data_IF_303855131969
#
_entry.id   IF_303855131969
#
_cell.length_a   1.000
_cell.length_b   1.000
_cell.length_c   1.000
_cell.angle_alpha   90.00
_cell.angle_beta   90.00
_cell.angle_gamma   90.00
#
_symmetry.space_group_name_H-M   'P 1'
#
loop_
_entity.id
_entity.type
_entity.pdbx_description
1 polymer ?
#
# COMPACT_ATOMS: atom_id res chain seq x y z
N UNK A 1 2.20 -32.65 22.01
CA UNK A 1 3.23 -31.52 22.93
C UNK A 1 3.86 -31.28 21.62
N UNK A 2 4.16 -29.87 21.53
CA UNK A 2 5.11 -29.27 20.47
C UNK A 2 4.28 -29.51 19.10
N UNK A 3 3.24 -28.04 18.90
CA UNK A 3 3.40 -27.10 17.84
C UNK A 3 2.80 -25.73 18.36
N UNK A 4 3.91 -24.84 18.83
CA UNK A 4 4.08 -23.54 19.05
C UNK A 4 4.93 -22.86 18.05
N UNK A 5 5.67 -23.12 17.79
CA UNK A 5 6.87 -22.59 17.28
C UNK A 5 6.87 -21.73 16.15
N UNK A 6 5.81 -22.27 15.17
CA UNK A 6 6.06 -21.86 13.70
C UNK A 6 5.55 -20.49 13.48
N UNK A 7 5.01 -19.67 14.09
CA UNK A 7 4.17 -18.15 13.98
C UNK A 7 4.79 -17.54 13.86
N UNK A 8 5.95 -17.69 14.97
CA UNK A 8 7.18 -16.43 15.51
C UNK A 8 7.87 -15.95 13.98
N UNK A 9 8.41 -17.08 13.49
CA UNK A 9 9.79 -17.35 12.83
C UNK A 9 9.23 -16.51 11.34
N UNK A 10 7.94 -16.63 10.86
CA UNK A 10 7.83 -16.29 9.13
C UNK A 10 7.17 -14.41 9.47
N UNK A 11 7.38 -13.89 10.96
CA UNK A 11 6.95 -12.53 10.90
C UNK A 11 8.28 -11.97 11.39
N UNK A 12 9.50 -12.63 11.32
CA UNK A 12 10.37 -11.76 12.63
C UNK A 12 11.55 -11.73 10.63
N UNK A 13 11.44 -9.84 10.45
CA UNK A 13 12.16 -9.72 10.11
C UNK A 13 11.73 -9.18 8.58
N UNK A 14 10.40 -8.87 8.17
CA UNK A 14 9.89 -7.55 7.64
C UNK A 14 9.80 -6.85 7.58
N UNK A 15 10.79 -5.73 6.09
CA UNK A 15 10.99 -4.32 6.68
C UNK A 15 9.84 -3.31 7.31
N UNK A 16 10.56 -2.39 8.03
CA UNK A 16 9.21 -1.52 8.51
C UNK A 16 8.84 -0.91 7.47
N UNK A 17 7.11 -0.91 6.92
CA UNK A 17 6.66 -0.41 6.05
C UNK A 17 7.28 0.90 5.98
N UNK A 18 7.07 1.27 4.70
CA UNK A 18 7.18 3.65 4.43
C UNK A 18 6.04 3.39 4.47
N UNK A 19 5.40 4.36 5.26
CA UNK A 19 3.97 4.73 5.69
C UNK A 19 3.82 5.72 4.53
N UNK A 20 2.46 5.43 4.23
CA UNK A 20 2.01 6.19 2.62
C UNK A 20 2.18 7.85 2.94
N UNK A 21 1.68 7.87 4.12
CA UNK A 21 1.67 9.61 4.21
C UNK A 21 3.05 9.96 4.12
N UNK A 22 4.12 9.83 4.59
CA UNK A 22 5.21 9.46 4.92
C UNK A 22 5.86 9.54 3.11
N UNK A 23 5.79 8.61 2.29
CA UNK A 23 5.55 9.10 0.77
C UNK A 23 5.14 10.27 0.47
N UNK A 24 3.96 10.53 0.72
CA UNK A 24 3.02 11.65 -0.17
C UNK A 24 3.43 12.69 0.60
N UNK A 25 4.26 12.76 1.74
CA UNK A 25 4.72 13.74 2.14
C UNK A 25 6.50 14.53 1.94
N UNK A 26 6.86 13.30 1.56
CA UNK A 26 8.41 13.55 0.89
C UNK A 26 7.94 14.01 -0.55
N UNK A 27 7.14 13.25 -1.28
CA UNK A 27 6.76 13.73 -2.67
C UNK A 27 6.23 15.35 -2.93
N UNK A 28 5.89 16.03 -1.37
CA UNK A 28 5.16 16.92 -2.09
C UNK A 28 6.50 18.22 -1.18
N UNK A 29 7.37 17.64 -0.62
CA UNK A 29 8.63 18.41 -0.43
C UNK A 29 9.42 18.34 -1.68
N UNK A 30 9.81 17.35 -2.14
CA UNK A 30 10.70 16.78 -3.10
C UNK A 30 10.42 17.20 -4.54
N UNK A 31 9.11 16.95 -4.79
CA UNK A 31 8.39 17.74 -6.12
C UNK A 31 6.75 17.89 -6.13
N UNK A 32 6.71 18.96 -5.86
CA UNK A 32 5.40 19.48 -5.58
C UNK A 32 4.17 19.48 -6.67
N UNK A 33 5.10 19.95 -7.73
CA UNK A 33 4.01 19.83 -9.35
C UNK A 33 3.72 18.16 -9.03
N UNK A 34 4.33 17.51 -9.09
CA UNK A 34 4.21 15.90 -9.30
C UNK A 34 2.94 15.54 -8.50
N UNK A 35 3.22 15.82 -6.59
CA UNK A 35 1.69 15.35 -5.82
C UNK A 35 0.70 16.16 -6.04
N UNK A 36 1.00 17.89 -6.43
CA UNK A 36 -0.37 18.55 -6.66
C UNK A 36 -0.84 18.00 -7.64
N UNK A 37 -0.29 17.28 -8.84
CA UNK A 37 -1.19 16.78 -10.34
C UNK A 37 -1.83 15.37 -9.74
N UNK A 38 -1.39 14.67 -8.38
CA UNK A 38 -1.63 13.00 -8.42
C UNK A 38 -3.36 14.04 -7.64
N UNK A 39 -2.85 14.79 -6.82
CA UNK A 39 -3.98 15.05 -5.90
C UNK A 39 -5.16 15.98 -6.97
N UNK A 40 -4.92 16.47 -7.59
CA UNK A 40 -5.78 17.55 -8.73
C UNK A 40 -6.58 16.52 -9.17
N UNK A 41 -6.04 15.07 -9.91
CA UNK A 41 -6.46 13.84 -10.45
C UNK A 41 -7.83 13.02 -9.61
N UNK A 42 -6.73 13.16 -8.68
CA UNK A 42 -7.42 11.68 -7.33
C UNK A 42 -9.03 12.86 -7.37
N UNK A 43 -8.98 13.79 -6.93
CA UNK A 43 -9.99 14.56 -6.49
C UNK A 43 -11.05 14.85 -6.91
N UNK A 44 -10.81 15.11 -8.84
CA UNK A 44 -11.57 14.90 -9.41
C UNK A 44 -12.30 13.97 -9.30
N UNK A 45 -11.88 12.88 -9.49
CA UNK A 45 -12.30 11.23 -9.38
C UNK A 45 -12.91 11.13 -8.34
N UNK A 46 -12.69 11.39 -7.37
CA UNK A 46 -13.78 11.24 -6.04
C UNK A 46 -15.08 12.56 -6.03
N UNK A 47 -14.97 13.53 -7.02
CA UNK A 47 -15.76 14.17 -7.54
C UNK A 47 -16.49 14.61 -6.25
N UNK A 48 -15.95 15.39 -4.79
CA UNK A 48 -16.85 15.46 -4.15
C UNK A 48 -17.38 16.53 -4.54
N UNK A 49 -18.37 17.19 -3.54
CA UNK A 49 -19.66 18.52 -4.34
C UNK A 49 -19.01 19.54 -3.33
N UNK A 50 -18.77 20.15 -4.39
CA UNK A 50 -18.04 21.60 -3.40
C UNK A 50 -18.90 22.89 -2.38
N UNK A 51 -20.20 22.24 -2.92
CA UNK A 51 -20.73 23.36 -1.96
C UNK A 51 -21.87 22.50 -0.62
N UNK A 52 -21.09 21.11 -0.68
CA UNK A 52 -21.97 20.16 0.61
C UNK A 52 -20.50 20.37 1.87
N UNK A 53 -20.86 20.63 3.15
CA UNK A 53 -19.73 20.11 3.87
C UNK A 53 -19.90 18.92 4.34
N UNK A 54 -18.84 18.50 4.00
CA UNK A 54 -18.56 17.00 4.38
C UNK A 54 -17.65 17.22 6.24
N UNK A 55 -18.57 15.68 6.39
CA UNK A 55 -17.70 15.60 8.30
C UNK A 55 -16.23 15.56 8.46
N UNK A 56 -15.38 15.95 9.11
CA UNK A 56 -14.09 15.89 9.36
C UNK A 56 -13.38 14.50 9.06
N UNK A 57 -14.38 13.47 9.58
CA UNK A 57 -13.88 11.92 9.54
C UNK A 57 -14.25 10.98 8.14
N UNK A 58 -14.59 12.15 7.51
CA UNK A 58 -14.98 11.54 6.28
C UNK A 58 -13.93 11.96 5.17
N UNK A 59 -13.54 13.45 5.39
CA UNK A 59 -12.37 13.80 4.87
C UNK A 59 -11.52 13.75 4.83
N UNK A 60 -11.07 13.13 6.15
CA UNK A 60 -9.28 12.50 6.86
C UNK A 60 -9.22 11.04 5.92
N UNK A 61 -10.57 10.38 6.34
CA UNK A 61 -10.79 9.11 5.12
C UNK A 61 -10.52 9.18 4.07
N UNK A 62 -11.06 9.97 2.71
CA UNK A 62 -10.78 10.46 1.59
C UNK A 62 -9.10 11.01 1.67
N UNK A 63 -8.59 11.63 2.56
CA UNK A 63 -6.95 11.97 2.35
C UNK A 63 -6.00 10.37 2.44
N UNK A 64 -6.51 9.63 3.50
CA UNK A 64 -5.96 8.19 3.69
C UNK A 64 -6.34 7.46 2.35
N UNK A 65 -7.31 7.54 2.28
CA UNK A 65 -7.08 7.02 0.43
C UNK A 65 -6.28 7.38 -0.82
N UNK A 66 -6.40 8.73 -0.49
CA UNK A 66 -5.20 9.64 -1.43
C UNK A 66 -4.29 9.44 -1.34
N UNK A 67 -3.48 9.10 -0.09
CA UNK A 67 -2.46 8.57 0.11
C UNK A 67 -1.81 6.85 -0.21
N UNK A 68 -2.68 6.23 0.29
CA UNK A 68 -2.97 4.80 -0.35
C UNK A 68 -2.56 4.61 -1.95
N UNK A 69 -3.67 5.41 -2.54
CA UNK A 69 -3.56 5.29 -3.54
C UNK A 69 -2.17 6.48 -4.48
N UNK A 70 -2.05 6.99 -4.13
CA UNK A 70 -0.85 8.11 -4.54
C UNK A 70 0.44 6.78 -4.39
N UNK A 71 0.74 6.66 -2.82
CA UNK A 71 1.59 5.81 -2.84
C UNK A 71 1.86 4.36 -3.83
N UNK A 72 0.75 3.85 -3.83
CA UNK A 72 0.55 2.37 -4.92
C UNK A 72 0.20 2.26 -6.59
N UNK A 73 -0.87 2.68 -6.62
CA UNK A 73 -1.24 2.93 -7.97
C UNK A 73 -1.18 3.96 -8.87
N UNK A 74 -0.19 5.32 -8.15
CA UNK A 74 0.13 5.96 -9.58
C UNK A 74 1.52 5.45 -9.91
N UNK A 75 2.08 5.85 -10.74
CA UNK A 75 3.60 5.09 -11.71
C UNK A 75 4.08 6.61 -11.72
N UNK A 76 5.36 6.67 -11.58
CA UNK A 76 6.44 7.61 -11.57
C UNK A 76 7.56 6.85 -12.32
N UNK A 77 7.23 8.18 -13.78
CA UNK A 77 8.66 7.46 -14.32
C UNK A 77 9.75 8.58 -14.65
N UNK A 78 11.34 7.92 -14.66
CA UNK A 78 12.22 8.81 -15.06
C UNK A 78 12.81 9.86 -13.32
N UNK A 79 13.04 8.59 -12.27
CA UNK A 79 13.65 8.74 -11.68
C UNK A 79 15.08 9.40 -11.34
N UNK A 80 15.54 10.42 -11.75
CA UNK A 80 16.39 11.46 -11.11
C UNK A 80 16.26 12.36 -10.06
N UNK A 81 16.25 11.97 -8.89
CA UNK A 81 15.91 12.85 -7.93
C UNK A 81 17.52 13.37 -7.71
N UNK A 82 17.36 14.24 -8.55
CA UNK A 82 18.87 15.00 -8.58
C UNK A 82 19.25 16.38 -8.08
N UNK A 83 17.85 16.49 -7.30
CA UNK A 83 17.66 17.87 -6.64
C UNK A 83 17.06 19.07 -7.92
N UNK A 84 17.08 18.86 -8.96
CA UNK A 84 16.87 20.09 -9.67
C UNK A 84 15.39 19.25 -10.19
N UNK A 85 14.64 20.12 -9.43
CA UNK A 85 12.86 20.34 -9.71
C UNK A 85 12.56 20.26 -11.02
N UNK A 86 13.12 20.57 -12.01
CA UNK A 86 12.59 20.81 -13.27
C UNK A 86 12.56 19.68 -14.05
N UNK A 87 13.11 18.66 -13.81
CA UNK A 87 13.74 17.85 -15.00
C UNK A 87 12.99 16.05 -14.74
N UNK A 88 12.51 15.82 -13.13
CA UNK A 88 12.40 14.47 -12.82
C UNK A 88 11.15 13.53 -12.93
N UNK A 89 10.28 14.18 -12.58
CA UNK A 89 8.94 13.13 -12.14
C UNK A 89 7.88 13.51 -12.95
N UNK A 90 7.98 12.54 -14.07
CA UNK A 90 6.35 12.84 -14.85
C UNK A 90 5.34 11.96 -14.07
N UNK A 91 4.69 11.96 -13.72
CA UNK A 91 3.63 11.32 -13.15
C UNK A 91 2.60 10.71 -14.26
N UNK A 92 2.96 9.56 -14.67
CA UNK A 92 2.03 8.76 -15.95
C UNK A 92 0.71 7.98 -14.94
N UNK A 93 0.01 8.78 -14.85
CA UNK A 93 -1.09 8.13 -14.49
C UNK A 93 -1.69 6.75 -15.30
N UNK A 94 -1.52 5.77 -14.71
CA UNK A 94 -1.84 4.19 -15.85
C UNK A 94 -2.24 3.64 -15.04
N UNK A 95 -3.78 3.32 -15.45
CA UNK A 95 -4.22 2.41 -15.16
C UNK A 95 -4.29 1.05 -15.90
N UNK A 96 -3.17 -0.26 -15.05
CA UNK A 96 -2.20 -1.31 -15.77
C UNK A 96 -1.04 -1.77 -15.47
N UNK A 97 -0.82 -2.26 -15.18
CA UNK A 97 0.58 -2.99 -15.05
C UNK A 97 1.32 -2.99 -16.72
N UNK A 98 2.72 -2.33 -15.89
CA UNK A 98 3.76 -1.70 -16.67
C UNK A 98 4.16 -0.48 -17.12
N UNK A 99 4.20 0.14 -16.41
CA UNK A 99 4.76 1.83 -16.86
C UNK A 99 5.32 2.62 -15.48
N UNK A 100 6.39 2.38 -15.41
CA UNK A 100 6.63 2.92 -14.12
C UNK A 100 6.86 2.24 -12.75
N UNK A 101 7.65 2.84 -11.78
CA UNK A 101 7.18 2.15 -10.51
C UNK A 101 6.21 2.84 -9.65
N UNK A 102 5.92 2.78 -8.83
CA UNK A 102 5.00 3.29 -8.07
C UNK A 102 5.73 4.64 -7.04
N UNK A 103 5.31 5.72 -6.51
CA UNK A 103 5.99 6.53 -5.80
C UNK A 103 6.75 5.90 -4.14
N UNK A 104 5.75 4.85 -3.63
CA UNK A 104 6.19 3.95 -2.71
C UNK A 104 8.16 3.47 -2.97
N UNK A 105 7.81 2.71 -4.10
CA UNK A 105 9.18 2.28 -4.51
C UNK A 105 10.20 3.10 -5.00
N UNK A 106 9.54 4.47 -5.44
CA UNK A 106 10.35 5.16 -5.88
C UNK A 106 11.46 5.68 -4.62
N UNK A 107 10.25 6.19 -3.70
CA UNK A 107 10.88 6.57 -2.02
C UNK A 107 12.16 5.50 -1.72
N UNK A 108 11.68 3.97 -2.02
CA UNK A 108 12.02 2.96 -0.93
C UNK A 108 13.49 2.67 -2.10
N UNK A 109 13.56 3.07 -2.84
CA UNK A 109 14.94 3.03 -4.37
C UNK A 109 15.75 4.32 -4.12
N UNK A 110 15.34 5.24 -3.64
CA UNK A 110 16.18 6.71 -3.18
C UNK A 110 16.25 6.27 -1.75
N UNK A 111 15.93 6.04 -1.32
CA UNK A 111 16.72 5.59 0.84
C UNK A 111 17.66 4.47 0.16
N UNK A 112 17.57 3.19 -0.21
CA UNK A 112 18.05 2.33 -0.66
C UNK A 112 19.71 2.62 -1.44
N UNK A 113 19.61 4.08 -2.66
CA UNK A 113 20.72 4.28 -2.57
C UNK A 113 21.55 5.50 -2.34
N UNK A 114 20.83 5.93 -1.05
CA UNK A 114 21.50 6.99 -0.60
C UNK A 114 21.90 6.36 1.24
N UNK A 115 22.01 5.08 1.17
CA UNK A 115 22.35 4.27 2.63
C UNK A 115 21.58 4.46 3.68
N UNK A 116 20.08 4.85 2.98
CA UNK A 116 19.41 5.17 4.64
C UNK A 116 18.22 4.08 4.38
N UNK A 117 18.82 3.41 5.91
CA UNK A 117 17.79 2.42 6.18
C UNK A 117 17.07 1.59 5.85
N UNK A 118 17.33 1.11 4.56
CA UNK A 118 17.14 -0.02 3.75
C UNK A 118 18.18 -0.37 2.89
N UNK A 119 18.22 -1.92 3.32
CA UNK A 119 19.41 -3.12 3.19
C UNK A 119 19.08 -3.45 1.64
N UNK A 120 19.48 -4.50 0.98
CA UNK A 120 19.42 -5.32 -0.05
C UNK A 120 18.40 -6.48 -0.27
N UNK A 121 18.12 -6.33 1.22
CA UNK A 121 17.41 -7.81 1.81
C UNK A 121 15.52 -6.84 1.57
N UNK A 122 15.75 -5.59 2.11
CA UNK A 122 14.37 -4.95 2.13
C UNK A 122 14.26 -4.23 0.85
N UNK A 123 14.60 -3.68 0.38
CA UNK A 123 14.73 -3.06 -1.36
C UNK A 123 13.80 -4.60 -2.72
N UNK A 124 14.49 -5.81 -2.00
CA UNK A 124 14.22 -6.41 -3.29
C UNK A 124 12.47 -6.99 -2.57
N UNK A 125 12.10 -7.09 -1.28
CA UNK A 125 10.97 -7.26 -0.81
C UNK A 125 9.91 -6.28 -1.18
N UNK A 126 10.45 -4.58 -1.13
CA UNK A 126 9.61 -3.71 -1.60
C UNK A 126 9.32 -4.00 -2.84
N UNK A 127 10.58 -4.44 -4.06
CA UNK A 127 10.07 -4.51 -5.45
C UNK A 127 9.20 -5.53 -5.74
N UNK A 128 9.42 -6.55 -4.83
CA UNK A 128 7.70 -7.88 -4.90
C UNK A 128 6.60 -7.21 -4.38
N UNK A 129 6.78 -6.52 -3.44
CA UNK A 129 5.26 -6.16 -3.03
C UNK A 129 4.95 -5.05 -4.10
N UNK A 130 5.55 -3.68 -4.44
CA UNK A 130 5.23 -3.28 -5.78
C UNK A 130 4.77 -4.00 -7.05
N UNK A 131 5.19 -4.65 -7.03
CA UNK A 131 4.42 -6.14 -8.15
C UNK A 131 3.96 -6.82 -8.33
N UNK A 132 3.04 -7.03 -6.89
CA UNK A 132 2.20 -8.02 -6.44
C UNK A 132 1.20 -7.18 -5.67
N UNK A 133 1.22 -6.09 -5.57
CA UNK A 133 0.05 -5.44 -4.62
C UNK A 133 -1.54 -4.97 -5.18
N UNK A 134 -2.20 -5.06 -4.78
CA UNK A 134 -3.39 -4.45 -5.30
C UNK A 134 -4.32 -4.17 -3.98
N UNK A 135 -5.25 -3.37 -4.51
CA UNK A 135 -6.51 -2.44 -3.50
C UNK A 135 -7.65 -3.75 -3.95
N UNK A 136 -7.94 -4.08 -2.97
CA UNK A 136 -9.68 -4.66 -3.48
C UNK A 136 -10.62 -4.55 -2.31
N UNK A 137 -12.13 -5.00 -3.09
CA UNK A 137 -12.64 -5.31 -1.75
C UNK A 137 -13.10 -6.67 -1.30
N UNK A 138 -13.00 -7.35 -0.04
CA UNK A 138 -12.90 -8.43 -0.06
C UNK A 138 -14.03 -8.99 1.26
N UNK A 139 -14.30 -10.21 0.54
CA UNK A 139 -15.15 -10.99 1.63
C UNK A 139 -14.92 -11.72 2.82
N UNK A 140 -14.52 -11.67 4.07
CA UNK A 140 -14.07 -12.64 4.96
C UNK A 140 -14.43 -13.85 4.99
N UNK A 141 -13.71 -14.83 4.57
CA UNK A 141 -14.04 -16.08 4.24
C UNK A 141 -13.67 -16.99 5.77
N UNK A 142 -12.80 -16.95 6.56
CA UNK A 142 -12.28 -17.23 7.55
C UNK A 142 -11.32 -16.70 8.17
N UNK A 143 -11.02 -15.64 9.66
CA UNK A 143 -10.32 -15.81 10.70
C UNK A 143 -9.39 -16.02 11.65
N UNK A 144 -8.68 -16.39 11.59
CA UNK A 144 -8.02 -17.19 12.97
C UNK A 144 -6.95 -16.33 14.15
N UNK A 145 -7.44 -15.56 14.87
CA UNK A 145 -6.30 -14.58 15.80
C UNK A 145 -4.79 -16.08 16.24
N UNK A 146 -5.34 -17.40 16.41
CA UNK A 146 -4.18 -18.07 16.31
C UNK A 146 -3.44 -18.15 15.45
N UNK A 147 -3.84 -18.12 14.12
CA UNK A 147 -2.78 -18.23 13.32
C UNK A 147 -2.51 -17.20 12.67
N UNK A 148 -2.66 -15.82 13.12
CA UNK A 148 -2.92 -14.61 12.57
C UNK A 148 -3.02 -14.72 11.27
N UNK A 149 -4.34 -15.05 11.14
CA UNK A 149 -4.04 -14.78 9.36
C UNK A 149 -5.77 -15.08 9.02
N UNK A 150 -6.01 -14.39 7.99
CA UNK A 150 -7.39 -14.29 7.44
C UNK A 150 -7.01 -14.95 6.01
N UNK A 151 -8.18 -15.70 5.45
CA UNK A 151 -9.38 -16.07 4.67
C UNK A 151 -9.57 -15.33 3.69
N UNK A 152 -9.53 -14.17 3.03
CA UNK A 152 -10.26 -13.35 1.95
C UNK A 152 -10.76 -13.92 0.31
N UNK A 153 -11.86 -13.52 -0.05
CA UNK A 153 -12.30 -13.70 -1.60
C UNK A 153 -12.24 -12.13 -2.07
N UNK A 154 -11.63 -12.06 -3.00
CA UNK A 154 -11.78 -10.70 -3.78
C UNK A 154 -12.88 -10.68 -5.08
N UNK A 155 -14.14 -9.60 -4.14
CA UNK A 155 -15.14 -10.03 -5.30
C UNK A 155 -15.06 -9.53 -5.87
N UNK A 156 -14.36 -8.11 -6.39
CA UNK A 156 -14.28 -7.38 -7.63
C UNK A 156 -13.32 -8.30 -8.89
N UNK A 157 -12.15 -9.10 -8.62
CA UNK A 157 -11.36 -9.71 -9.49
C UNK A 157 -11.72 -11.45 -9.36
N UNK A 158 -11.93 -11.38 -8.31
CA UNK A 158 -12.17 -13.33 -8.19
C UNK A 158 -10.70 -13.67 -7.33
N UNK A 159 -10.75 -14.90 -6.93
CA UNK A 159 -9.82 -15.07 -6.30
C UNK A 159 -10.09 -15.55 -4.53
N UNK A 160 -9.32 -16.62 -4.13
CA UNK A 160 -9.24 -16.65 -2.57
C UNK A 160 -7.75 -16.71 -2.70
N UNK A 161 -7.66 -16.01 -1.28
CA UNK A 161 -6.17 -15.42 -0.90
C UNK A 161 -6.20 -16.11 0.47
N UNK A 162 -5.00 -16.28 1.12
CA UNK A 162 -4.51 -16.34 2.47
C UNK A 162 -3.72 -15.32 3.07
N UNK A 163 -3.60 -14.43 3.80
CA UNK A 163 -3.29 -13.07 4.10
C UNK A 163 -2.54 -13.42 5.42
N UNK A 164 -1.62 -13.12 5.83
CA UNK A 164 -0.92 -12.89 7.16
C UNK A 164 -1.54 -11.46 7.68
N UNK A 165 -1.60 -11.07 8.89
CA UNK A 165 -2.28 -10.02 9.37
C UNK A 165 -2.80 -10.51 10.74
N UNK A 166 -1.66 -10.53 11.76
CA UNK A 166 -2.29 -10.70 13.10
C UNK A 166 -2.75 -10.01 13.56
N UNK A 167 -3.23 -8.41 13.36
CA UNK A 167 -3.89 -7.64 13.77
C UNK A 167 -5.60 -7.44 13.25
N UNK A 168 -5.57 -7.26 12.08
CA UNK A 168 -7.26 -8.12 11.39
C UNK A 168 -7.53 -9.69 11.61
N UNK A 169 -6.45 -10.22 11.81
CA UNK A 169 -6.95 -11.93 12.05
C UNK A 169 -7.53 -11.56 14.08
N UNK A 170 -7.14 -11.11 14.51
CA UNK A 170 -7.55 -10.92 15.96
C UNK A 170 -9.15 -10.19 16.02
N UNK A 171 -8.68 -8.92 15.45
CA UNK A 171 -10.24 -8.00 15.28
C UNK A 171 -11.34 -9.10 14.55
N UNK A 172 -11.47 -9.98 13.70
CA UNK A 172 -12.16 -10.27 13.02
C UNK A 172 -12.28 -11.90 13.42
N UNK A 173 -11.52 -12.03 14.57
CA UNK A 173 -11.52 -13.28 14.73
C UNK A 173 -12.73 -14.72 15.04
N UNK A 174 -12.65 -16.00 14.05
CA UNK A 174 -14.57 -16.31 14.17
C UNK A 174 -15.10 -15.81 13.51
N UNK A 175 -14.50 -14.92 12.72
CA UNK A 175 -15.53 -14.68 11.44
C UNK A 175 -16.02 -15.40 10.22
N UNK A 176 -16.58 -15.25 9.82
CA UNK A 176 -17.45 -15.99 8.65
C UNK A 176 -17.78 -15.32 7.68
N UNK A 177 -17.94 -14.08 7.11
CA UNK A 177 -18.99 -13.07 6.93
C UNK A 177 -17.65 -11.92 6.93
N UNK A 178 -18.40 -10.77 6.18
CA UNK A 178 -18.64 -9.17 6.10
C UNK A 178 -17.66 -8.76 5.28
N UNK A 179 -17.31 -7.70 4.81
CA UNK A 179 -16.63 -6.73 3.93
C UNK A 179 -15.38 -6.06 4.32
N UNK A 180 -14.25 -6.19 3.94
CA UNK A 180 -13.35 -5.13 4.14
C UNK A 180 -12.66 -4.32 2.97
N UNK A 181 -12.25 -3.29 2.99
CA UNK A 181 -11.51 -2.61 1.99
C UNK A 181 -10.18 -3.05 2.18
N UNK A 182 -9.32 -3.25 1.52
CA UNK A 182 -7.79 -3.62 1.81
C UNK A 182 -6.91 -3.73 0.61
N UNK A 183 -5.74 -3.80 1.19
CA UNK A 183 -4.63 -3.85 0.16
C UNK A 183 -4.25 -5.32 0.35
N UNK A 184 -3.57 -6.23 -0.25
CA UNK A 184 -2.83 -7.09 -0.36
C UNK A 184 -1.94 -7.06 -1.33
N UNK A 185 -0.52 -7.48 -0.90
CA UNK A 185 0.41 -8.02 -1.68
C UNK A 185 0.80 -9.95 -1.27
N UNK A 186 2.12 -10.31 -2.51
CA UNK A 186 2.85 -11.46 -1.97
C UNK A 186 4.18 -10.76 -1.77
N UNK A 187 4.78 -10.98 -0.15
CA UNK A 187 6.34 -11.07 -0.49
C UNK A 187 6.47 -12.19 0.33
N UNK A 188 7.63 -13.13 -0.31
CA UNK A 188 8.86 -14.14 0.01
C UNK A 188 7.83 -15.42 0.24
N UNK A 189 6.51 -15.22 -0.95
CA UNK A 189 5.65 -16.24 -0.98
C UNK A 189 4.55 -16.51 0.03
N UNK A 190 4.28 -15.06 0.71
CA UNK A 190 3.14 -14.95 1.65
C UNK A 190 2.56 -13.99 1.37
N UNK A 191 1.17 -14.53 1.51
CA UNK A 191 0.09 -12.96 1.51
C UNK A 191 -0.17 -12.20 2.49
N UNK A 192 0.16 -10.77 2.34
CA UNK A 192 0.07 -10.25 3.38
C UNK A 192 -0.50 -8.94 3.09
N UNK A 193 -1.87 -8.57 3.92
CA UNK A 193 -2.74 -7.37 4.08
C UNK A 193 -1.61 -5.94 4.71
N UNK A 194 -2.31 -5.19 3.53
CA UNK A 194 -1.88 -3.61 4.34
C UNK A 194 -2.83 -2.56 4.36
N UNK A 195 -3.37 -2.74 5.72
CA UNK A 195 -4.64 -2.31 5.89
C UNK A 195 -4.95 -0.34 5.44
N UNK A 196 -5.72 -0.48 4.48
CA UNK A 196 -6.01 1.13 4.50
C UNK A 196 -6.41 1.72 6.04
N UNK A 197 -6.00 2.88 6.76
CA UNK A 197 -6.64 2.76 7.71
C UNK A 197 -8.12 3.50 8.25
#
# INVERSE_FOLDING_TARGET
MSTATTTTAENAGLPAMLDTKDVAEMFKRCNLAVYAEARRIYYREVNLNPCKKYPKQVLQRIEWWFWDWFAYDCAVSGIGLTGNESEDLRIELQYGPGAGISPFLALAEFMYDKDERIGTREIRDFRELDDTNFASMFWIRDASAVKGRLTVEDIIHGGVYEVADVHAASQYDGAHGGMIVNRIAHVRGVGRSWSIP
#
